data_IF_093026257888
#
_entry.id   IF_093026257888
#
_cell.length_a   1.000
_cell.length_b   1.000
_cell.length_c   1.000
_cell.angle_alpha   90.00
_cell.angle_beta   90.00
_cell.angle_gamma   90.00
#
_symmetry.space_group_name_H-M   'P 1'
#
loop_
_entity.id
_entity.type
_entity.pdbx_description
1 polymer ?
#
# COMPACT_ATOMS: atom_id res chain seq x y z
N UNK A 1 68.00 4.13 -12.64
CA UNK A 1 67.97 3.28 -11.48
C UNK A 1 66.84 3.17 -10.54
N UNK A 2 65.79 2.46 -10.97
CA UNK A 2 64.74 2.52 -9.81
C UNK A 2 64.89 1.24 -8.87
N UNK A 3 64.72 1.77 -7.54
CA UNK A 3 65.09 0.82 -6.23
C UNK A 3 63.82 0.06 -6.28
N UNK A 4 64.22 -1.53 -6.00
CA UNK A 4 63.16 -2.18 -5.76
C UNK A 4 62.91 -2.62 -4.53
N UNK A 5 63.42 -1.78 -3.80
CA UNK A 5 62.93 -1.74 -2.23
C UNK A 5 62.00 -1.62 -1.29
N UNK A 6 60.61 -1.86 -2.30
CA UNK A 6 59.14 -2.12 -1.50
C UNK A 6 58.67 -2.94 -1.88
N UNK A 7 58.91 -4.06 -2.81
CA UNK A 7 58.08 -4.84 -3.38
C UNK A 7 57.22 -6.17 -2.75
N UNK A 8 57.34 -5.83 -1.41
CA UNK A 8 56.99 -7.30 -0.75
C UNK A 8 55.46 -6.53 0.31
N UNK A 9 55.76 -5.85 0.81
CA UNK A 9 54.43 -5.44 1.60
C UNK A 9 53.51 -4.78 0.87
N UNK A 10 53.85 -4.04 -0.22
CA UNK A 10 52.89 -3.15 -1.42
C UNK A 10 52.81 -3.88 -2.28
N UNK A 11 52.46 -4.74 -2.91
CA UNK A 11 51.92 -6.41 -3.48
C UNK A 11 50.97 -6.81 -2.96
N UNK A 12 51.53 -6.90 -1.44
CA UNK A 12 50.00 -8.09 -0.71
C UNK A 12 49.17 -6.77 -0.38
N UNK A 13 49.40 -5.41 0.20
CA UNK A 13 48.08 -4.74 -0.14
C UNK A 13 47.10 -4.65 -1.64
N UNK A 14 48.08 -4.07 -2.24
CA UNK A 14 47.20 -4.28 -3.71
C UNK A 14 46.51 -5.94 -4.14
N UNK A 15 47.14 -7.02 -3.51
CA UNK A 15 46.15 -8.05 -4.33
C UNK A 15 45.04 -8.00 -3.07
N UNK A 16 44.98 -7.41 -1.70
CA UNK A 16 43.92 -7.44 -0.77
C UNK A 16 42.82 -6.59 -1.69
N UNK A 17 43.27 -5.22 -1.91
CA UNK A 17 42.48 -4.60 -2.80
C UNK A 17 41.71 -5.00 -3.69
N UNK A 18 42.52 -5.65 -4.31
CA UNK A 18 42.08 -6.18 -5.56
C UNK A 18 41.15 -7.09 -5.55
N UNK A 19 41.02 -8.01 -4.35
CA UNK A 19 40.63 -8.99 -4.25
C UNK A 19 38.75 -8.71 -3.77
N UNK A 20 38.65 -7.58 -3.06
CA UNK A 20 37.83 -6.74 -2.07
C UNK A 20 36.81 -6.23 -3.33
N UNK A 21 37.57 -5.66 -4.41
CA UNK A 21 36.81 -5.02 -5.04
C UNK A 21 36.04 -6.22 -6.08
N UNK A 22 36.94 -6.97 -6.85
CA UNK A 22 36.53 -8.26 -7.45
C UNK A 22 34.84 -9.04 -6.89
N UNK A 23 35.04 -9.36 -5.03
CA UNK A 23 33.93 -9.69 -4.54
C UNK A 23 32.55 -8.56 -4.54
N UNK A 24 33.22 -7.49 -4.43
CA UNK A 24 31.92 -6.78 -4.39
C UNK A 24 31.09 -6.68 -5.71
N UNK A 25 32.14 -6.35 -7.03
CA UNK A 25 31.30 -6.87 -8.27
C UNK A 25 30.80 -7.81 -8.37
N UNK A 26 31.22 -8.89 -7.65
CA UNK A 26 30.38 -10.75 -7.94
C UNK A 26 29.23 -10.58 -7.07
N UNK A 27 28.94 -9.86 -5.89
CA UNK A 27 28.23 -9.90 -4.89
C UNK A 27 26.82 -9.33 -5.59
N UNK A 28 27.16 -7.75 -6.34
CA UNK A 28 26.33 -7.26 -7.11
C UNK A 28 26.18 -7.93 -8.12
N UNK A 29 26.54 -8.70 -9.03
CA UNK A 29 26.24 -9.37 -10.00
C UNK A 29 25.09 -10.84 -9.73
N UNK A 30 25.46 -11.29 -8.48
CA UNK A 30 24.59 -12.41 -7.92
C UNK A 30 23.56 -11.82 -7.42
N UNK A 31 23.50 -11.02 -7.10
CA UNK A 31 21.69 -10.29 -6.62
C UNK A 31 21.32 -10.07 -7.76
N UNK A 32 21.69 -9.25 -9.12
CA UNK A 32 21.10 -9.43 -10.08
C UNK A 32 20.66 -11.12 -10.96
N UNK A 33 21.38 -11.89 -10.41
CA UNK A 33 21.11 -13.40 -11.21
C UNK A 33 20.77 -14.25 -10.97
N UNK A 34 19.20 -14.32 -11.12
CA UNK A 34 18.11 -15.38 -10.64
C UNK A 34 17.40 -15.53 -9.63
N UNK A 35 17.78 -15.57 -8.37
CA UNK A 35 16.86 -15.20 -7.22
C UNK A 35 16.00 -14.60 -6.95
N UNK A 36 15.76 -13.17 -8.03
CA UNK A 36 14.56 -12.55 -7.34
C UNK A 36 13.85 -12.27 -8.27
N UNK A 37 13.90 -12.97 -9.22
CA UNK A 37 12.99 -12.89 -10.15
C UNK A 37 11.99 -13.89 -10.60
N UNK A 38 11.95 -15.03 -9.82
CA UNK A 38 10.75 -15.83 -9.34
C UNK A 38 10.50 -15.74 -7.96
N UNK A 39 10.43 -15.00 -7.07
CA UNK A 39 9.68 -14.10 -5.96
C UNK A 39 8.76 -13.51 -6.39
N UNK A 40 9.22 -12.10 -7.48
CA UNK A 40 8.43 -10.97 -7.96
C UNK A 40 7.48 -11.51 -8.80
N UNK A 41 7.10 -13.13 -9.59
CA UNK A 41 6.11 -13.88 -10.27
C UNK A 41 5.01 -13.99 -9.09
N UNK A 42 5.03 -14.96 -8.00
CA UNK A 42 4.14 -15.22 -7.02
C UNK A 42 3.69 -13.89 -6.02
N UNK A 43 4.62 -12.81 -6.34
CA UNK A 43 4.31 -11.66 -5.26
C UNK A 43 2.98 -10.86 -6.61
N UNK A 44 2.91 -10.91 -7.59
CA UNK A 44 2.56 -10.53 -8.80
C UNK A 44 1.42 -11.39 -9.21
N UNK A 45 1.02 -12.33 -8.49
CA UNK A 45 -0.37 -13.03 -8.60
C UNK A 45 -1.62 -12.75 -7.35
N UNK A 46 -1.41 -11.97 -6.80
CA UNK A 46 -1.74 -11.54 -5.93
C UNK A 46 -2.44 -9.77 -5.41
N UNK A 47 -1.49 -9.48 -6.49
CA UNK A 47 -1.77 -7.98 -7.26
C UNK A 47 -3.31 -8.03 -8.34
N UNK A 48 -3.05 -9.16 -9.23
CA UNK A 48 -3.88 -9.14 -10.20
C UNK A 48 -5.80 -9.11 -9.61
N UNK A 49 -6.00 -9.84 -8.72
CA UNK A 49 -7.06 -9.63 -8.10
C UNK A 49 -7.54 -7.87 -7.63
N UNK A 50 -6.33 -7.00 -7.00
CA UNK A 50 -6.61 -5.91 -6.40
C UNK A 50 -6.49 -4.74 -7.45
N UNK A 51 -5.93 -4.91 -9.12
CA UNK A 51 -6.19 -4.44 -9.85
C UNK A 51 -7.62 -4.40 -10.68
N UNK A 52 -8.26 -5.57 -10.57
CA UNK A 52 -9.19 -5.09 -11.56
C UNK A 52 -10.13 -4.56 -10.71
N UNK A 53 -10.56 -4.52 -9.04
CA UNK A 53 -10.97 -3.51 -8.58
C UNK A 53 -11.12 -2.37 -8.60
N UNK A 54 -9.92 -2.14 -8.45
CA UNK A 54 -9.08 -0.38 -8.37
C UNK A 54 -9.48 0.03 -9.49
N UNK A 55 -9.08 -0.80 -10.62
CA UNK A 55 -9.77 -0.05 -12.40
C UNK A 55 -11.03 0.36 -12.56
N UNK A 56 -11.83 -0.43 -12.16
CA UNK A 56 -13.59 -0.54 -12.05
C UNK A 56 -14.09 0.75 -10.93
N UNK A 57 -13.30 0.89 -9.91
CA UNK A 57 -13.59 1.64 -9.19
C UNK A 57 -13.44 3.45 -9.21
N UNK A 58 -11.93 3.28 -9.87
CA UNK A 58 -11.81 4.28 -11.14
C UNK A 58 -12.66 5.15 -12.07
N UNK A 59 -12.76 4.32 -13.06
CA UNK A 59 -13.45 4.24 -14.11
C UNK A 59 -15.31 5.40 -13.58
N UNK A 60 -15.40 5.10 -12.02
CA UNK A 60 -16.81 5.48 -11.47
C UNK A 60 -16.55 6.96 -10.88
N UNK A 61 -15.21 7.32 -10.47
CA UNK A 61 -14.55 8.41 -9.93
C UNK A 61 -14.68 9.53 -10.84
N UNK A 62 -14.52 9.69 -11.80
CA UNK A 62 -13.91 11.00 -12.61
C UNK A 62 -15.72 11.76 -12.84
N UNK A 63 -16.51 11.49 -12.13
CA UNK A 63 -18.30 12.27 -12.03
C UNK A 63 -18.97 12.73 -10.63
N UNK A 64 -18.00 12.82 -9.96
CA UNK A 64 -18.39 13.01 -8.77
C UNK A 64 -17.31 13.80 -7.70
N UNK A 65 -17.39 15.35 -7.24
CA UNK A 65 -16.50 15.70 -6.40
C UNK A 65 -17.05 15.70 -5.06
N UNK A 66 -16.23 14.92 -4.38
CA UNK A 66 -16.28 14.55 -3.07
C UNK A 66 -15.81 15.56 -2.17
N UNK A 67 -15.69 16.53 -2.46
CA UNK A 67 -14.92 17.61 -1.71
C UNK A 67 -15.24 18.33 -0.75
N UNK A 68 -16.76 18.73 -1.19
CA UNK A 68 -17.90 19.17 -0.38
C UNK A 68 -18.20 18.24 1.23
N UNK A 69 -18.29 17.06 0.56
CA UNK A 69 -18.54 15.93 1.54
C UNK A 69 -17.19 15.70 2.79
N UNK A 70 -16.19 16.12 2.33
CA UNK A 70 -14.68 16.11 3.39
C UNK A 70 -15.02 17.33 3.90
N UNK A 71 -15.55 18.52 3.59
CA UNK A 71 -15.66 19.59 4.12
C UNK A 71 -16.21 19.52 5.11
N UNK A 72 -17.61 18.83 4.86
CA UNK A 72 -18.65 19.08 6.47
C UNK A 72 -18.35 18.00 7.31
N UNK A 73 -17.69 16.59 6.84
CA UNK A 73 -16.97 15.73 7.74
C UNK A 73 -15.96 16.71 8.62
N UNK A 74 -14.77 17.36 8.04
CA UNK A 74 -13.50 18.28 8.68
C UNK A 74 -14.99 18.94 9.83
N UNK A 75 -15.59 19.87 9.41
CA UNK A 75 -16.78 20.66 10.30
C UNK A 75 -17.57 20.14 11.15
N UNK A 76 -17.78 19.10 11.39
CA UNK A 76 -18.42 18.04 12.26
C UNK A 76 -17.22 18.18 12.77
N UNK A 77 -16.36 17.49 12.75
CA UNK A 77 -14.75 16.86 13.47
C UNK A 77 -14.41 17.93 14.58
N UNK A 78 -14.71 19.24 13.47
CA UNK A 78 -13.74 20.61 14.36
C UNK A 78 -15.11 21.27 15.45
N UNK A 79 -16.23 20.53 15.63
CA UNK A 79 -17.23 21.80 15.58
C UNK A 79 -18.18 20.82 16.57
N UNK A 80 -18.31 19.93 16.34
CA UNK A 80 -19.65 18.73 17.32
C UNK A 80 -18.94 18.33 18.15
N UNK A 81 -19.89 18.93 19.54
CA UNK A 81 -19.67 18.70 20.84
C UNK A 81 -19.28 17.76 21.14
N UNK A 82 -19.85 16.24 20.85
CA UNK A 82 -19.46 15.37 20.99
C UNK A 82 -19.04 14.61 20.32
N UNK A 83 -17.62 15.00 20.01
CA UNK A 83 -17.62 14.02 18.54
C UNK A 83 -16.88 12.93 18.94
N UNK A 84 -16.40 12.86 19.92
CA UNK A 84 -15.72 11.44 20.23
C UNK A 84 -16.89 9.92 20.93
N UNK A 85 -17.98 10.10 20.69
CA UNK A 85 -18.98 9.13 21.30
C UNK A 85 -19.26 8.51 19.61
N UNK A 86 -18.84 9.13 19.14
CA UNK A 86 -19.10 8.70 17.02
C UNK A 86 -17.85 8.15 17.07
N UNK A 87 -17.76 6.54 16.46
CA UNK A 87 -16.51 6.09 15.47
C UNK A 87 -16.33 6.75 14.27
N UNK A 88 -15.50 5.88 13.82
CA UNK A 88 -14.82 6.53 12.14
C UNK A 88 -15.61 5.47 11.51
N UNK A 89 -15.50 4.57 11.86
CA UNK A 89 -16.95 3.04 11.22
C UNK A 89 -18.20 3.68 11.30
N UNK A 90 -18.95 4.27 12.20
CA UNK A 90 -20.09 4.64 12.11
C UNK A 90 -20.28 5.99 11.22
N UNK A 91 -19.36 6.39 11.25
CA UNK A 91 -19.37 7.92 10.25
C UNK A 91 -19.52 7.34 8.94
N UNK A 92 -18.76 6.57 8.61
CA UNK A 92 -18.59 6.03 7.24
C UNK A 92 -19.80 5.13 7.13
N UNK A 93 -20.06 4.27 7.57
CA UNK A 93 -21.48 3.33 7.39
C UNK A 93 -22.38 4.31 7.65
N UNK A 94 -22.77 5.34 8.26
CA UNK A 94 -23.80 6.56 8.22
C UNK A 94 -23.81 7.23 6.75
N UNK A 95 -22.84 7.26 6.25
CA UNK A 95 -22.50 7.99 4.49
C UNK A 95 -22.74 7.34 4.03
N UNK A 96 -22.91 5.75 4.04
CA UNK A 96 -23.44 4.85 3.25
C UNK A 96 -24.84 4.70 3.11
N UNK A 97 -25.23 4.81 4.55
CA UNK A 97 -26.52 4.64 4.16
C UNK A 97 -27.25 5.76 4.21
N UNK A 98 -27.00 6.60 3.97
CA UNK A 98 -27.81 7.95 3.69
C UNK A 98 -27.18 7.99 1.96
N UNK A 99 -26.20 7.64 1.48
CA UNK A 99 -26.05 7.00 0.05
C UNK A 99 -27.00 6.22 -0.32
N UNK A 100 -28.10 4.81 0.07
CA UNK A 100 -28.20 4.10 -0.71
C UNK A 100 -29.36 4.73 0.20
N UNK A 101 -30.09 5.24 0.89
CA UNK A 101 -31.46 5.59 1.21
C UNK A 101 -32.10 6.96 -0.14
N UNK A 102 -30.91 7.55 -0.60
CA UNK A 102 -30.95 8.75 -1.67
C UNK A 102 -31.82 7.78 -3.21
N UNK A 103 -31.70 6.57 -3.25
CA UNK A 103 -32.14 5.85 -4.09
C UNK A 103 -33.60 6.04 -3.98
N UNK A 104 -33.82 5.94 -3.01
CA UNK A 104 -35.65 5.74 -2.36
C UNK A 104 -36.35 4.40 -2.99
N UNK A 105 -35.41 3.60 -2.95
CA UNK A 105 -35.98 2.07 -3.02
C UNK A 105 -35.79 1.24 -1.87
N UNK A 106 -37.03 0.65 -1.33
CA UNK A 106 -37.72 -0.07 0.14
C UNK A 106 -36.75 -1.07 -0.01
N UNK A 107 -36.34 -1.94 -0.80
CA UNK A 107 -35.64 -3.22 -1.23
C UNK A 107 -33.98 -3.04 -1.09
N UNK A 108 -33.87 -1.59 -1.00
CA UNK A 108 -31.85 -1.23 -1.19
C UNK A 108 -31.52 -0.88 -0.11
N UNK A 109 -31.02 -1.81 0.72
CA UNK A 109 -31.04 -1.29 2.58
C UNK A 109 -29.16 -1.82 2.58
N UNK A 110 -28.58 -0.47 3.13
CA UNK A 110 -27.18 -1.13 3.94
C UNK A 110 -27.49 -1.62 5.33
N UNK A 111 -26.88 -2.69 5.87
CA UNK A 111 -26.52 -3.00 6.87
C UNK A 111 -25.51 -2.95 7.56
N UNK A 112 -24.74 -2.77 8.67
CA UNK A 112 -23.65 -2.57 9.35
C UNK A 112 -23.62 -4.17 9.45
N UNK A 113 -22.06 -4.39 9.79
CA UNK A 113 -21.67 -5.23 9.95
C UNK A 113 -22.29 -6.62 11.27
N UNK A 114 -22.45 -5.43 12.00
CA UNK A 114 -23.45 -5.97 13.79
C UNK A 114 -24.91 -6.19 13.16
N UNK A 115 -25.64 -5.54 12.19
CA UNK A 115 -27.18 -5.28 11.67
C UNK A 115 -27.16 -6.50 11.29
N UNK A 116 -26.14 -7.18 10.36
CA UNK A 116 -25.84 -8.37 9.43
C UNK A 116 -25.94 -9.75 10.03
N UNK A 117 -25.51 -9.24 11.22
CA UNK A 117 -25.32 -10.69 12.20
C UNK A 117 -26.47 -11.26 12.71
N UNK A 118 -27.54 -9.59 13.61
CA UNK A 118 -28.51 -9.97 14.14
C UNK A 118 -29.90 -10.61 12.95
N UNK A 119 -29.70 -9.61 11.74
CA UNK A 119 -30.71 -10.20 10.75
C UNK A 119 -30.48 -12.09 10.46
N UNK A 120 -28.80 -12.61 10.10
CA UNK A 120 -28.68 -14.02 10.10
C UNK A 120 -29.15 -14.92 11.34
N UNK A 121 -29.16 -14.42 12.36
CA UNK A 121 -29.33 -15.20 13.85
C UNK A 121 -30.58 -14.75 14.09
N UNK A 122 -32.03 -14.14 13.81
CA UNK A 122 -33.05 -14.17 13.63
C UNK A 122 -33.83 -15.30 12.97
#
# INVERSE_FOLDING_TARGET
MYDLENTGKGKRIFIYVTVAVASFLIGWQATNFGLITNLSGAISGVNNQKKEITDSVQKTKDKVDMGLYWTVWDELENRYADKDSISEEDRVYGGIKGLVSSFKDPYTVFMTPDESKDFSDS
#
